data_IF_175829870928
#
_entry.id   IF_175829870928
#
_cell.length_a   1.000
_cell.length_b   1.000
_cell.length_c   1.000
_cell.angle_alpha   90.00
_cell.angle_beta   90.00
_cell.angle_gamma   90.00
#
_symmetry.space_group_name_H-M   'P 1'
#
loop_
_entity.id
_entity.type
_entity.pdbx_description
1 polymer ?
#
# COMPACT_ATOMS: atom_id res chain seq x y z
N UNK A 1 -22.40 -33.59 -6.34
CA UNK A 1 -22.92 -33.62 -4.91
C UNK A 1 -21.64 -33.08 -3.86
N UNK A 2 -21.73 -31.93 -3.34
CA UNK A 2 -20.83 -32.08 -2.22
C UNK A 2 -21.36 -32.27 -0.90
N UNK A 3 -21.28 -33.62 -0.95
CA UNK A 3 -21.75 -34.21 0.46
C UNK A 3 -20.99 -33.34 1.86
N UNK A 4 -22.26 -32.25 2.17
CA UNK A 4 -22.23 -31.45 3.52
C UNK A 4 -21.76 -32.64 4.44
N UNK A 5 -20.69 -32.85 4.90
CA UNK A 5 -20.01 -33.42 6.25
C UNK A 5 -20.25 -32.78 7.12
N UNK A 6 -21.34 -33.30 8.04
CA UNK A 6 -22.31 -32.51 8.64
C UNK A 6 -21.47 -33.53 10.49
N UNK A 7 -20.59 -33.19 10.45
CA UNK A 7 -19.65 -33.68 11.41
C UNK A 7 -20.19 -33.09 12.74
N UNK A 8 -21.12 -33.75 13.56
CA UNK A 8 -22.30 -33.49 14.53
C UNK A 8 -20.78 -33.53 16.01
N UNK A 9 -20.12 -34.40 15.97
CA UNK A 9 -18.80 -34.53 17.03
C UNK A 9 -17.98 -35.47 16.73
N UNK A 10 -16.63 -34.71 17.24
CA UNK A 10 -15.60 -35.42 17.30
C UNK A 10 -15.37 -36.37 17.78
N UNK A 11 -14.62 -37.95 17.29
CA UNK A 11 -14.21 -39.29 18.45
C UNK A 11 -12.34 -38.99 18.28
N UNK A 12 -12.35 -39.93 18.93
CA UNK A 12 -10.83 -40.95 19.05
C UNK A 12 -10.57 -41.53 17.63
N UNK A 13 -9.43 -40.92 17.28
CA UNK A 13 -8.99 -41.51 15.72
C UNK A 13 -9.28 -40.81 14.93
N UNK A 14 -10.47 -39.49 14.79
CA UNK A 14 -10.93 -38.74 13.67
C UNK A 14 -9.69 -38.15 13.07
N UNK A 15 -9.18 -37.97 12.01
CA UNK A 15 -8.35 -37.08 10.99
C UNK A 15 -8.62 -36.42 10.14
N UNK A 16 -8.28 -34.82 10.48
CA UNK A 16 -9.50 -33.55 9.44
C UNK A 16 -7.95 -33.21 9.08
N UNK A 17 -7.76 -33.37 7.60
CA UNK A 17 -6.68 -31.95 6.91
C UNK A 17 -7.98 -31.48 6.11
N UNK A 18 -7.51 -29.90 6.31
CA UNK A 18 -7.93 -28.79 5.91
C UNK A 18 -7.00 -27.60 5.40
N UNK A 19 -7.12 -27.23 4.29
CA UNK A 19 -6.38 -25.96 3.28
C UNK A 19 -7.06 -24.65 4.03
N UNK A 20 -6.03 -23.63 4.16
CA UNK A 20 -5.91 -22.50 4.18
C UNK A 20 -7.44 -21.71 4.09
N UNK A 21 -8.40 -22.16 2.81
CA UNK A 21 -9.70 -21.69 2.50
C UNK A 21 -10.99 -22.38 2.79
N UNK A 22 -10.80 -23.95 3.63
CA UNK A 22 -11.86 -24.26 4.36
C UNK A 22 -11.87 -24.65 5.26
N UNK A 23 -13.21 -24.32 6.25
CA UNK A 23 -13.53 -24.86 8.16
C UNK A 23 -13.05 -23.39 8.42
N UNK A 24 -13.28 -22.01 7.74
CA UNK A 24 -13.43 -20.61 8.89
C UNK A 24 -14.80 -21.09 8.89
N UNK A 25 -14.92 -21.32 10.37
CA UNK A 25 -16.67 -20.74 10.92
C UNK A 25 -16.88 -21.98 11.43
N UNK A 26 -16.47 -22.91 11.22
CA UNK A 26 -16.93 -24.52 11.67
C UNK A 26 -16.47 -24.57 12.88
N UNK A 27 -17.71 -24.81 13.54
CA UNK A 27 -17.53 -25.32 15.43
C UNK A 27 -17.57 -26.78 15.17
N UNK A 28 -16.17 -27.54 15.70
CA UNK A 28 -15.43 -28.61 15.87
C UNK A 28 -15.99 -29.26 16.72
N UNK A 29 -17.34 -29.60 16.97
CA UNK A 29 -17.46 -30.14 18.56
C UNK A 29 -16.46 -31.18 18.89
N UNK A 30 -16.35 -31.58 19.98
CA UNK A 30 -15.72 -32.98 20.56
C UNK A 30 -16.00 -33.63 21.37
N UNK A 31 -16.34 -35.00 21.70
CA UNK A 31 -16.82 -35.87 22.24
C UNK A 31 -16.02 -35.84 23.91
N UNK A 32 -16.42 -36.46 25.03
CA UNK A 32 -16.16 -36.28 25.98
C UNK A 32 -15.23 -36.87 26.19
N UNK A 33 -15.41 -38.53 25.36
CA UNK A 33 -14.57 -39.59 25.25
C UNK A 33 -12.83 -38.93 24.32
N UNK A 34 -13.20 -37.87 23.36
CA UNK A 34 -12.25 -37.31 23.33
C UNK A 34 -11.13 -36.40 23.84
N UNK A 35 -11.96 -35.58 25.06
CA UNK A 35 -12.05 -34.47 25.99
C UNK A 35 -10.56 -35.58 27.18
N UNK A 36 -11.42 -36.87 27.45
CA UNK A 36 -10.82 -37.34 28.19
C UNK A 36 -9.33 -38.59 27.38
N UNK A 37 -9.26 -38.15 26.52
CA UNK A 37 -8.00 -38.13 26.04
C UNK A 37 -7.08 -37.41 25.57
N UNK A 38 -7.66 -36.51 26.11
CA UNK A 38 -6.64 -34.64 25.92
C UNK A 38 -6.87 -34.10 24.93
N UNK A 39 -8.25 -34.11 24.31
CA UNK A 39 -9.00 -33.20 23.63
C UNK A 39 -8.21 -33.22 22.08
N UNK A 40 -8.68 -32.04 20.80
CA UNK A 40 -7.89 -31.86 19.71
C UNK A 40 -6.89 -31.37 19.66
N UNK A 41 -5.77 -32.24 19.17
CA UNK A 41 -4.14 -31.95 18.97
C UNK A 41 -4.29 -31.27 17.01
N UNK A 42 -3.35 -30.19 16.64
CA UNK A 42 -3.77 -29.48 15.69
C UNK A 42 -2.12 -29.09 15.59
N UNK A 43 -2.19 -29.35 14.10
CA UNK A 43 -0.71 -29.60 13.62
C UNK A 43 -0.89 -28.68 12.32
N UNK A 44 -0.22 -27.98 12.47
CA UNK A 44 0.28 -26.80 11.31
C UNK A 44 1.51 -27.02 10.85
N UNK A 45 1.51 -27.15 9.51
CA UNK A 45 2.83 -27.70 8.24
C UNK A 45 3.43 -26.65 7.60
N UNK A 46 3.16 -25.54 8.18
CA UNK A 46 3.50 -24.35 7.57
C UNK A 46 3.70 -23.08 8.84
N UNK A 47 4.79 -22.25 8.74
CA UNK A 47 4.84 -20.70 9.59
C UNK A 47 3.74 -20.01 9.02
N UNK A 48 2.52 -19.65 9.52
CA UNK A 48 1.66 -18.71 9.23
C UNK A 48 2.16 -17.46 9.15
N UNK A 49 1.65 -16.57 8.00
CA UNK A 49 1.95 -15.49 7.53
C UNK A 49 2.14 -14.20 8.59
N UNK A 50 0.84 -14.31 9.57
CA UNK A 50 1.43 -13.25 11.08
C UNK A 50 0.10 -14.08 12.06
N UNK A 51 0.31 -13.43 13.29
CA UNK A 51 -0.28 -14.35 14.42
C UNK A 51 -1.60 -14.38 14.77
N UNK A 52 -2.33 -13.70 13.51
CA UNK A 52 -3.84 -13.97 13.69
C UNK A 52 -4.12 -15.19 13.10
N UNK A 53 -3.40 -15.49 11.76
CA UNK A 53 -3.36 -16.66 11.04
C UNK A 53 -3.08 -17.83 12.32
N UNK A 54 -2.18 -17.81 12.95
CA UNK A 54 -1.21 -18.80 14.02
C UNK A 54 -2.96 -19.00 14.92
N UNK A 55 -3.41 -18.05 15.83
CA UNK A 55 -4.33 -17.93 16.30
C UNK A 55 -5.48 -18.66 16.06
N UNK A 56 -5.91 -18.42 14.77
CA UNK A 56 -6.63 -18.90 14.10
C UNK A 56 -6.84 -20.32 14.08
N UNK A 57 -5.72 -20.89 13.48
CA UNK A 57 -5.10 -22.02 13.79
C UNK A 57 -5.23 -22.81 15.18
N UNK A 58 -4.35 -22.53 15.81
CA UNK A 58 -4.98 -23.32 17.08
C UNK A 58 -5.73 -22.90 17.81
N UNK A 59 -6.45 -21.92 17.81
CA UNK A 59 -8.10 -21.27 18.31
C UNK A 59 -9.10 -22.50 18.12
N UNK A 60 -8.65 -23.38 17.26
CA UNK A 60 -9.81 -24.53 16.59
C UNK A 60 -9.60 -25.87 18.01
N UNK A 61 -8.80 -25.45 18.58
CA UNK A 61 -8.45 -26.70 19.54
C UNK A 61 -8.89 -25.99 20.88
N UNK A 62 -9.15 -26.60 22.60
CA UNK A 62 -9.17 -26.21 23.62
C UNK A 62 -10.74 -24.66 23.42
N UNK A 63 -11.55 -25.32 23.13
CA UNK A 63 -12.84 -24.51 22.95
C UNK A 63 -13.74 -24.55 23.88
N UNK A 64 -13.60 -23.24 25.19
CA UNK A 64 -14.84 -23.15 26.22
C UNK A 64 -14.20 -23.96 27.16
N UNK A 65 -12.72 -24.03 27.38
CA UNK A 65 -12.63 -25.05 28.89
C UNK A 65 -12.48 -26.57 28.61
N UNK A 66 -12.38 -26.86 27.02
CA UNK A 66 -12.45 -28.07 26.69
C UNK A 66 -10.44 -28.55 26.46
N UNK A 67 -9.76 -29.72 26.25
CA UNK A 67 -8.42 -30.00 26.47
C UNK A 67 -8.31 -30.01 24.99
N UNK A 68 -7.37 -29.46 24.80
CA UNK A 68 -6.31 -29.48 23.36
C UNK A 68 -4.99 -29.11 23.43
N UNK A 69 -4.35 -29.57 22.14
CA UNK A 69 -2.80 -29.33 22.11
C UNK A 69 -2.60 -28.77 20.39
N UNK A 70 -1.49 -28.15 20.41
CA UNK A 70 -1.10 -27.77 19.33
C UNK A 70 0.33 -27.44 18.61
N UNK A 71 0.82 -27.85 17.52
CA UNK A 71 2.42 -28.23 17.32
C UNK A 71 2.58 -28.04 15.89
N UNK A 72 3.53 -27.08 15.88
CA UNK A 72 4.05 -27.00 14.34
C UNK A 72 5.27 -28.44 13.89
N UNK A 73 4.88 -28.84 12.51
CA UNK A 73 5.86 -29.40 11.92
C UNK A 73 5.94 -28.77 10.71
N UNK A 74 7.38 -28.15 10.45
CA UNK A 74 7.49 -26.90 9.78
C UNK A 74 9.54 -27.52 9.53
N UNK A 75 8.85 -27.27 8.08
CA UNK A 75 10.45 -27.43 7.36
C UNK A 75 11.47 -26.20 7.55
N UNK A 76 12.44 -25.96 8.31
CA UNK A 76 13.36 -24.93 8.37
C UNK A 76 14.53 -25.03 7.71
N UNK A 77 15.24 -24.42 6.52
CA UNK A 77 15.97 -24.88 5.32
C UNK A 77 17.20 -24.62 6.15
N UNK A 78 17.11 -23.73 7.19
CA UNK A 78 18.71 -23.45 8.12
C UNK A 78 18.72 -24.02 9.61
N UNK A 79 17.70 -24.85 9.90
CA UNK A 79 18.07 -25.86 10.97
C UNK A 79 17.12 -24.89 12.40
N UNK A 80 16.65 -23.72 12.23
CA UNK A 80 16.48 -22.75 12.91
C UNK A 80 15.17 -22.59 13.77
N UNK A 81 14.86 -22.84 14.72
CA UNK A 81 14.18 -23.11 15.55
C UNK A 81 12.52 -22.34 15.54
N UNK A 82 11.44 -23.02 15.90
CA UNK A 82 9.98 -22.48 15.58
C UNK A 82 10.00 -20.67 16.73
N UNK A 83 10.63 -20.58 17.73
CA UNK A 83 10.46 -19.08 18.30
C UNK A 83 11.05 -18.39 17.75
N UNK A 84 12.80 -18.86 16.87
CA UNK A 84 13.47 -17.97 16.21
C UNK A 84 12.87 -16.99 14.58
N UNK A 85 11.99 -18.31 14.17
CA UNK A 85 11.59 -18.30 12.78
C UNK A 85 9.62 -17.18 12.96
N UNK A 86 9.25 -17.81 14.18
CA UNK A 86 8.28 -16.55 14.46
C UNK A 86 8.38 -15.10 14.92
N UNK A 87 9.60 -14.57 15.59
CA UNK A 87 10.51 -13.57 15.87
C UNK A 87 10.20 -12.97 14.61
N UNK A 88 10.98 -13.77 13.81
CA UNK A 88 11.68 -13.20 12.18
C UNK A 88 9.96 -12.50 11.61
N UNK A 89 9.14 -13.48 11.56
CA UNK A 89 7.95 -13.38 10.91
C UNK A 89 7.52 -11.93 11.40
N UNK A 90 7.33 -11.91 13.52
CA UNK A 90 6.85 -10.52 13.81
C UNK A 90 7.39 -9.26 13.10
N UNK A 91 8.41 -9.39 13.17
CA UNK A 91 9.55 -7.56 12.71
C UNK A 91 9.00 -7.68 11.18
N UNK A 92 9.49 -9.18 10.32
CA UNK A 92 8.94 -8.30 8.65
C UNK A 92 7.30 -8.22 8.64
N UNK A 93 6.10 -8.76 9.51
CA UNK A 93 4.92 -8.33 9.43
C UNK A 93 5.02 -6.53 10.11
N UNK A 94 5.83 -6.66 10.92
CA UNK A 94 5.67 -5.13 11.52
C UNK A 94 6.38 -4.05 10.19
N UNK A 95 7.78 -4.27 10.00
CA UNK A 95 7.91 -3.39 8.95
C UNK A 95 6.81 -3.41 7.59
N UNK A 96 6.12 -4.41 7.50
CA UNK A 96 5.46 -4.62 6.33
C UNK A 96 4.09 -3.19 6.57
N UNK A 97 3.64 -3.57 8.31
CA UNK A 97 2.59 -2.44 8.52
C UNK A 97 2.87 -0.90 8.96
N UNK A 98 4.27 -0.78 8.95
CA UNK A 98 4.79 0.21 9.11
C UNK A 98 4.94 1.22 7.55
N UNK A 99 5.77 0.27 7.13
CA UNK A 99 5.37 0.49 5.44
C UNK A 99 4.10 0.97 4.61
N UNK A 100 2.82 0.29 5.06
CA UNK A 100 1.65 0.48 4.47
C UNK A 100 1.23 1.68 5.30
N UNK A 101 1.43 1.90 6.90
CA UNK A 101 0.93 3.28 7.34
C UNK A 101 1.94 4.37 6.63
N UNK A 102 2.80 4.16 6.18
CA UNK A 102 3.48 5.51 5.90
C UNK A 102 3.09 5.67 4.33
N UNK A 103 3.03 4.56 3.43
CA UNK A 103 2.77 5.03 1.74
C UNK A 103 1.37 4.83 1.81
N UNK A 104 0.81 3.50 1.56
CA UNK A 104 -0.55 3.08 1.52
C UNK A 104 -1.38 3.57 2.19
N UNK A 105 -1.57 3.93 3.61
CA UNK A 105 -2.22 5.09 3.83
C UNK A 105 -2.88 6.24 3.53
N UNK A 106 -1.62 6.74 3.49
CA UNK A 106 -2.03 7.99 2.99
C UNK A 106 -2.35 8.45 1.35
N UNK A 107 -2.58 7.32 1.06
CA UNK A 107 -2.51 7.22 -0.55
C UNK A 107 -4.27 7.27 -0.65
N UNK A 108 -4.50 6.27 0.08
CA UNK A 108 -5.80 5.87 0.71
C UNK A 108 -6.52 6.92 1.03
N UNK A 109 -5.95 7.84 1.98
CA UNK A 109 -6.88 9.17 2.30
C UNK A 109 -7.23 10.02 1.07
N UNK A 110 -5.74 10.76 0.59
CA UNK A 110 -6.14 11.55 -0.81
C UNK A 110 -7.17 10.93 -1.81
N UNK A 111 -7.49 9.42 -1.95
CA UNK A 111 -8.02 9.18 -2.69
C UNK A 111 -9.72 9.03 -2.29
N UNK A 112 -9.94 8.87 -1.04
CA UNK A 112 -11.38 8.71 -0.48
C UNK A 112 -11.62 10.44 -0.84
N UNK A 113 -10.59 11.15 -0.20
CA UNK A 113 -11.04 12.74 -0.11
C UNK A 113 -11.35 13.40 -1.94
N UNK A 114 -11.00 12.49 -3.07
CA UNK A 114 -10.90 12.94 -4.28
C UNK A 114 -11.97 12.69 -4.61
N UNK A 115 -12.62 11.31 -4.15
CA UNK A 115 -13.81 10.38 -4.16
C UNK A 115 -15.20 11.63 -3.74
N UNK A 116 -15.07 11.63 -2.64
CA UNK A 116 -16.23 12.50 -2.02
C UNK A 116 -16.32 13.86 -2.21
N UNK A 117 -14.39 14.38 -2.45
CA UNK A 117 -14.58 16.21 -2.87
C UNK A 117 -14.82 16.56 -1.42
N UNK A 118 -14.06 17.95 -1.93
CA UNK A 118 -14.24 19.45 -0.43
C UNK A 118 -15.34 20.05 -0.77
N UNK A 119 -16.52 20.34 0.06
CA UNK A 119 -17.11 21.28 0.06
C UNK A 119 -16.61 22.69 1.08
N UNK A 120 -16.33 23.47 -0.73
CA UNK A 120 -16.17 24.67 0.00
C UNK A 120 -17.04 25.88 -0.73
N UNK A 121 -18.25 26.41 0.22
CA UNK A 121 -18.66 27.42 -0.53
C UNK A 121 -18.42 28.13 -1.35
N UNK A 122 -19.01 27.61 -2.73
CA UNK A 122 -19.39 28.82 -3.70
C UNK A 122 -18.38 29.45 -4.52
N UNK A 123 -17.20 30.33 -3.67
CA UNK A 123 -16.74 31.15 -4.46
C UNK A 123 -14.96 30.85 -4.86
N UNK A 124 -14.41 29.76 -4.52
CA UNK A 124 -13.03 29.24 -5.15
C UNK A 124 -12.83 27.59 -5.03
N UNK A 125 -12.01 27.34 -5.96
CA UNK A 125 -12.22 26.11 -6.76
C UNK A 125 -11.73 24.64 -5.42
N UNK A 126 -12.36 24.11 -5.14
CA UNK A 126 -12.44 22.84 -4.35
C UNK A 126 -12.54 21.65 -5.47
N UNK A 127 -11.67 20.72 -5.48
CA UNK A 127 -12.05 19.63 -6.14
C UNK A 127 -13.59 18.67 -6.03
N UNK A 128 -14.62 18.75 -7.28
CA UNK A 128 -15.70 18.25 -7.60
C UNK A 128 -15.45 16.78 -7.14
N UNK A 129 -15.98 16.44 -6.32
CA UNK A 129 -15.75 14.69 -5.56
C UNK A 129 -16.23 14.15 -6.59
N UNK A 130 -15.69 12.77 -7.34
CA UNK A 130 -16.34 12.05 -7.95
C UNK A 130 -17.84 11.29 -7.92
N UNK A 131 -18.35 11.48 -6.81
CA UNK A 131 -19.01 11.30 -6.09
C UNK A 131 -20.83 12.27 -6.12
N UNK A 132 -19.89 13.38 -5.86
CA UNK A 132 -20.98 14.48 -7.01
C UNK A 132 -20.96 14.57 -7.77
N UNK A 133 -19.90 14.65 -8.60
CA UNK A 133 -20.04 14.44 -10.30
C UNK A 133 -20.99 13.67 -10.68
N UNK A 134 -20.66 12.13 -10.55
CA UNK A 134 -21.63 11.08 -10.89
C UNK A 134 -23.01 10.91 -10.37
N UNK A 135 -23.43 11.72 -9.28
CA UNK A 135 -24.83 11.99 -9.48
C UNK A 135 -25.14 13.51 -10.03
N UNK A 136 -24.39 14.27 -10.25
CA UNK A 136 -25.36 15.14 -11.21
C UNK A 136 -25.02 14.93 -12.47
N UNK A 137 -24.33 14.16 -13.08
CA UNK A 137 -24.39 13.32 -14.50
C UNK A 137 -25.70 12.34 -14.52
N UNK A 138 -26.00 11.85 -13.44
CA UNK A 138 -26.93 10.94 -13.50
C UNK A 138 -27.90 11.37 -13.22
N UNK A 139 -28.76 12.44 -12.64
CA UNK A 139 -30.02 13.00 -12.53
C UNK A 139 -30.15 13.60 -13.57
N UNK A 140 -28.77 14.55 -14.16
CA UNK A 140 -28.97 14.88 -15.90
C UNK A 140 -29.25 14.05 -16.97
N UNK A 141 -28.61 12.68 -17.06
CA UNK A 141 -28.91 11.71 -18.26
C UNK A 141 -30.31 11.30 -17.88
N UNK A 142 -30.78 11.44 -16.45
CA UNK A 142 -32.66 11.03 -16.12
C UNK A 142 -33.62 11.89 -16.50
N UNK A 143 -32.89 13.40 -16.75
CA UNK A 143 -34.08 14.42 -17.02
C UNK A 143 -34.34 14.95 -18.25
N UNK A 144 -33.05 14.51 -18.86
CA UNK A 144 -33.14 15.27 -20.64
C UNK A 144 -33.92 13.95 -21.64
N UNK A 145 -35.07 14.35 -21.62
CA UNK A 145 -36.25 13.71 -22.92
C UNK A 145 -35.00 13.75 -24.40
N UNK A 146 -34.06 14.57 -24.30
CA UNK A 146 -33.93 14.97 -26.15
C UNK A 146 -32.23 13.58 -26.74
N UNK A 147 -31.88 13.20 -25.81
CA UNK A 147 -30.88 12.11 -25.76
C UNK A 147 -31.10 11.66 -27.10
N UNK A 148 -30.21 11.44 -28.25
CA UNK A 148 -30.91 10.86 -29.75
C UNK A 148 -30.64 9.02 -29.02
N UNK A 149 -30.45 8.41 -28.05
CA UNK A 149 -30.27 7.15 -27.92
C UNK A 149 -31.18 7.21 -26.42
N UNK A 150 -32.57 7.13 -26.54
CA UNK A 150 -33.00 6.73 -25.41
C UNK A 150 -33.20 5.19 -25.07
N UNK A 151 -32.59 4.96 -23.81
CA UNK A 151 -32.74 3.63 -23.41
C UNK A 151 -32.21 3.53 -21.81
N UNK A 152 -32.49 2.57 -21.26
CA UNK A 152 -32.15 2.47 -19.90
C UNK A 152 -30.60 1.71 -19.77
N UNK A 153 -30.10 0.78 -20.89
CA UNK A 153 -28.65 0.39 -21.55
C UNK A 153 -27.75 1.76 -21.54
N UNK A 154 -28.06 2.72 -22.70
CA UNK A 154 -27.14 3.67 -23.09
C UNK A 154 -26.69 4.87 -21.68
N UNK A 155 -27.89 4.83 -20.92
CA UNK A 155 -27.98 5.56 -19.32
C UNK A 155 -26.31 4.69 -18.85
N UNK A 156 -26.86 3.33 -18.69
CA UNK A 156 -25.81 2.36 -17.89
C UNK A 156 -24.65 2.20 -18.36
N UNK A 157 -24.25 2.28 -19.73
CA UNK A 157 -23.04 2.42 -20.10
C UNK A 157 -22.17 3.66 -20.59
N UNK A 158 -23.14 5.06 -20.27
CA UNK A 158 -22.58 6.40 -19.98
C UNK A 158 -22.08 6.42 -18.70
N UNK A 159 -22.81 5.87 -17.55
CA UNK A 159 -22.38 5.90 -16.13
C UNK A 159 -21.26 4.91 -16.40
N UNK A 160 -20.87 3.92 -16.47
CA UNK A 160 -19.65 3.56 -16.99
C UNK A 160 -18.62 3.98 -17.66
N UNK A 161 -18.89 4.35 -18.62
CA UNK A 161 -17.42 5.18 -19.14
C UNK A 161 -17.00 6.11 -18.23
N UNK A 162 -17.88 6.55 -17.90
CA UNK A 162 -17.72 7.74 -16.62
C UNK A 162 -16.58 6.99 -15.60
N UNK A 163 -17.17 6.29 -14.92
CA UNK A 163 -16.65 5.03 -13.87
C UNK A 163 -14.57 5.00 -14.73
N UNK A 164 -15.17 4.45 -15.26
CA UNK A 164 -13.76 4.11 -16.04
C UNK A 164 -12.67 5.45 -16.69
N UNK A 165 -13.31 6.16 -17.16
CA UNK A 165 -12.35 7.37 -17.13
C UNK A 165 -11.84 8.04 -15.83
N UNK A 166 -12.22 7.73 -14.88
CA UNK A 166 -12.09 8.42 -13.68
C UNK A 166 -11.10 7.09 -13.10
N UNK A 167 -11.38 6.09 -13.02
CA UNK A 167 -10.33 5.19 -12.73
C UNK A 167 -8.52 5.57 -13.93
N UNK A 168 -8.88 5.79 -15.09
CA UNK A 168 -7.50 6.10 -15.63
C UNK A 168 -7.17 7.65 -15.30
N UNK A 169 -7.84 8.69 -14.88
CA UNK A 169 -7.09 9.76 -14.90
C UNK A 169 -6.84 9.21 -12.67
N UNK A 170 -7.46 9.23 -11.89
CA UNK A 170 -6.53 8.35 -10.33
C UNK A 170 -5.36 7.79 -10.91
N UNK A 171 -5.51 6.37 -12.19
CA UNK A 171 -3.81 6.10 -11.83
C UNK A 171 -2.96 6.94 -12.34
N UNK A 172 -3.63 7.93 -13.23
CA UNK A 172 -2.73 8.70 -13.51
C UNK A 172 -1.93 10.04 -13.23
N UNK A 173 -2.42 9.62 -11.27
CA UNK A 173 -1.98 10.86 -11.05
C UNK A 173 -1.84 10.10 -9.63
N UNK A 174 -1.50 8.71 -9.44
CA UNK A 174 -0.94 8.06 -8.53
C UNK A 174 0.58 8.27 -8.12
N UNK A 175 1.48 8.75 -9.67
CA UNK A 175 2.84 8.97 -8.59
C UNK A 175 2.87 10.37 -7.94
N UNK A 176 2.39 11.85 -8.46
CA UNK A 176 1.97 12.92 -8.07
C UNK A 176 1.38 12.41 -6.97
N UNK A 177 0.78 11.83 -5.99
CA UNK A 177 0.13 11.88 -5.24
C UNK A 177 0.67 11.41 -4.24
N UNK A 178 2.13 9.94 -4.58
CA UNK A 178 2.57 9.62 -3.76
C UNK A 178 3.88 10.62 -3.16
N UNK A 179 4.35 11.12 -4.04
CA UNK A 179 5.69 12.16 -4.18
C UNK A 179 4.98 13.23 -3.12
N UNK A 180 3.69 13.70 -3.02
CA UNK A 180 3.10 14.85 -1.97
C UNK A 180 2.89 14.29 -0.55
N UNK A 181 2.88 13.26 -0.64
CA UNK A 181 2.50 12.35 0.66
C UNK A 181 3.80 11.76 1.68
N UNK A 182 3.89 13.08 2.30
CA UNK A 182 5.30 13.36 2.91
C UNK A 182 4.77 13.80 4.56
N UNK A 183 4.65 12.08 4.81
CA UNK A 183 3.92 12.45 6.41
C UNK A 183 5.05 12.04 7.41
N UNK A 184 5.82 11.73 7.19
CA UNK A 184 7.38 11.96 8.19
C UNK A 184 8.08 13.28 7.71
N UNK A 185 8.20 14.15 9.54
CA UNK A 185 8.99 15.11 9.01
C UNK A 185 10.79 15.17 8.88
N UNK A 186 11.02 14.13 7.46
CA UNK A 186 12.17 14.35 7.60
C UNK A 186 12.34 13.52 5.68
N UNK A 187 11.48 13.65 5.22
CA UNK A 187 11.11 13.21 3.74
C UNK A 187 11.36 14.96 3.46
N UNK A 188 10.86 16.18 3.62
CA UNK A 188 10.88 17.17 3.04
C UNK A 188 11.99 18.08 2.78
N UNK A 189 13.28 17.20 2.99
CA UNK A 189 14.49 17.22 2.15
C UNK A 189 14.42 16.94 0.05
N UNK A 190 13.70 16.75 0.11
CA UNK A 190 13.48 16.46 -1.45
C UNK A 190 12.03 16.97 -2.01
N UNK A 191 11.74 18.07 -1.69
CA UNK A 191 10.47 18.34 -2.24
C UNK A 191 10.63 19.37 -3.81
N UNK A 192 11.95 19.41 -3.57
CA UNK A 192 12.69 20.56 -5.14
C UNK A 192 12.85 19.12 -6.04
N UNK A 193 11.84 18.74 -7.03
CA UNK A 193 12.13 18.42 -8.22
C UNK A 193 12.11 19.07 -9.48
N UNK A 194 11.11 19.87 -9.47
CA UNK A 194 11.21 20.27 -11.12
C UNK A 194 12.93 21.23 -11.33
N UNK A 195 13.44 20.82 -12.81
CA UNK A 195 15.10 21.03 -12.61
C UNK A 195 14.66 22.95 -12.60
N UNK A 196 13.40 23.09 -13.00
CA UNK A 196 13.63 25.24 -12.83
C UNK A 196 13.93 25.46 -11.19
N UNK A 197 13.53 24.96 -10.29
CA UNK A 197 13.32 25.12 -9.24
C UNK A 197 15.43 24.58 -8.14
N UNK A 198 15.39 23.47 -9.04
CA UNK A 198 16.88 23.24 -9.06
C UNK A 198 17.93 24.30 -9.65
N UNK A 199 17.87 24.81 -10.78
CA UNK A 199 18.83 25.72 -11.32
C UNK A 199 18.77 26.96 -10.84
N UNK A 200 17.62 27.02 -9.88
CA UNK A 200 17.69 28.66 -8.82
C UNK A 200 18.14 28.44 -7.68
N UNK A 201 18.23 27.30 -7.25
CA UNK A 201 18.31 26.71 -5.74
C UNK A 201 20.50 26.80 -6.30
N UNK A 202 20.71 26.10 -7.36
CA UNK A 202 21.96 25.66 -8.03
C UNK A 202 22.77 27.59 -8.14
N UNK A 203 22.09 28.18 -8.73
CA UNK A 203 22.46 29.75 -8.55
C UNK A 203 22.29 30.39 -7.22
N UNK A 204 21.51 29.67 -5.74
CA UNK A 204 21.73 30.46 -4.97
C UNK A 204 23.17 30.19 -3.95
N UNK A 205 23.55 28.61 -4.08
CA UNK A 205 24.93 28.36 -3.87
C UNK A 205 26.08 28.62 -4.60
N UNK A 206 25.89 28.80 -5.68
CA UNK A 206 27.10 29.51 -6.76
C UNK A 206 26.99 30.86 -6.14
N UNK A 207 26.00 31.85 -5.92
CA UNK A 207 25.95 32.90 -5.30
C UNK A 207 27.06 33.21 -3.74
N UNK A 208 26.62 31.96 -3.13
CA UNK A 208 26.95 31.84 -1.41
C UNK A 208 28.52 31.25 -2.09
N UNK A 209 29.25 30.96 -2.74
CA UNK A 209 30.65 30.13 -3.20
C UNK A 209 30.28 28.66 -2.81
N UNK A 210 29.36 28.22 -2.65
CA UNK A 210 28.93 26.46 -2.46
C UNK A 210 29.06 26.20 -3.40
N UNK A 211 30.12 25.91 -4.68
CA UNK A 211 30.54 25.60 -5.84
C UNK A 211 29.73 23.68 -5.78
N UNK A 212 30.16 22.78 -4.97
CA UNK A 212 29.36 21.68 -4.93
C UNK A 212 28.46 21.25 -4.87
N UNK A 213 28.01 22.27 -4.11
CA UNK A 213 26.02 21.91 -3.99
C UNK A 213 25.83 22.54 -5.40
N UNK A 214 25.84 23.70 -5.95
CA UNK A 214 25.88 23.98 -6.96
C UNK A 214 25.79 23.04 -7.95
N UNK A 215 26.67 22.28 -7.90
CA UNK A 215 26.75 21.49 -9.08
C UNK A 215 25.64 20.35 -9.35
N UNK A 216 25.86 19.73 -8.18
CA UNK A 216 25.13 19.12 -7.32
C UNK A 216 23.64 19.00 -8.45
N UNK A 217 22.86 20.02 -7.51
CA UNK A 217 22.06 20.84 -7.98
C UNK A 217 21.78 21.13 -9.99
N UNK A 218 22.31 21.38 -10.38
CA UNK A 218 22.28 21.62 -12.10
C UNK A 218 22.72 20.18 -12.79
N UNK A 219 23.12 19.56 -12.26
CA UNK A 219 23.70 17.43 -12.40
C UNK A 219 22.39 16.98 -12.60
N UNK A 220 21.22 17.33 -11.53
CA UNK A 220 19.69 16.58 -11.29
C UNK A 220 18.96 17.39 -12.21
N UNK A 221 19.33 18.24 -12.68
CA UNK A 221 19.09 19.27 -13.34
C UNK A 221 18.64 19.06 -14.93
N UNK A 222 19.79 18.37 -15.48
CA UNK A 222 20.17 18.24 -16.72
C UNK A 222 19.48 16.61 -17.09
N UNK A 223 19.30 15.54 -16.30
CA UNK A 223 18.27 14.28 -16.43
C UNK A 223 17.13 14.89 -17.10
N UNK A 224 16.36 16.02 -17.01
CA UNK A 224 15.21 16.13 -17.67
C UNK A 224 16.00 16.64 -19.39
N UNK A 225 15.23 16.20 -20.51
CA UNK A 225 15.70 16.20 -21.95
C UNK A 225 15.54 17.88 -22.43
N UNK A 226 14.80 18.79 -21.29
CA UNK A 226 14.02 19.86 -21.95
C UNK A 226 15.35 20.83 -21.29
N UNK A 227 16.11 20.51 -20.12
CA UNK A 227 16.73 21.40 -19.17
C UNK A 227 18.76 20.89 -19.57
N UNK A 228 18.68 20.69 -20.87
CA UNK A 228 20.20 20.07 -21.04
C UNK A 228 21.03 21.26 -21.35
N UNK A 229 20.21 22.47 -21.27
CA UNK A 229 21.43 23.88 -21.07
C UNK A 229 21.99 23.95 -19.66
N UNK A 230 21.76 23.42 -18.88
CA UNK A 230 21.94 23.14 -17.79
C UNK A 230 23.56 22.63 -17.43
N UNK A 231 23.90 21.73 -18.35
CA UNK A 231 25.51 21.24 -18.63
C UNK A 231 26.38 22.47 -18.68
N UNK A 232 25.94 23.62 -19.21
CA UNK A 232 26.57 24.83 -19.26
C UNK A 232 26.96 25.46 -18.22
N UNK A 233 26.47 25.20 -17.15
CA UNK A 233 25.91 25.67 -15.44
C UNK A 233 27.50 24.61 -15.03
N UNK A 234 26.76 23.45 -15.40
CA UNK A 234 27.52 21.82 -14.17
C UNK A 234 28.74 22.93 -15.14
N UNK A 235 29.72 22.73 -16.15
CA UNK A 235 30.75 22.66 -16.77
C UNK A 235 31.61 24.05 -16.29
N UNK A 236 30.80 24.88 -15.91
CA UNK A 236 31.04 25.91 -15.09
C UNK A 236 31.98 25.89 -13.78
N UNK A 237 30.50 24.95 -12.79
CA UNK A 237 31.01 24.73 -11.49
C UNK A 237 32.03 23.77 -11.49
N UNK A 238 32.59 22.94 -12.37
CA UNK A 238 33.32 21.97 -12.19
C UNK A 238 34.79 22.95 -12.09
N UNK A 239 34.66 23.77 -13.47
CA UNK A 239 36.24 24.71 -14.12
C UNK A 239 36.38 25.50 -12.66
N UNK A 240 35.81 26.08 -12.04
CA UNK A 240 35.72 26.98 -10.66
C UNK A 240 36.31 25.62 -9.47
N UNK A 241 35.80 24.61 -9.03
CA UNK A 241 36.30 23.69 -8.41
C UNK A 241 37.64 23.17 -8.62
N UNK A 242 37.94 23.18 -9.45
CA UNK A 242 39.16 22.51 -9.73
C UNK A 242 40.48 23.46 -9.78
N UNK A 243 39.71 25.08 -10.01
CA UNK A 243 40.59 26.17 -9.74
C UNK A 243 41.04 26.01 -8.38
N UNK A 244 40.14 26.04 -7.26
CA UNK A 244 40.26 26.25 -6.06
C UNK A 244 41.36 24.98 -5.57
N UNK A 245 41.13 23.91 -6.10
CA UNK A 245 41.66 22.55 -5.75
C UNK A 245 43.54 22.72 -6.06
N UNK A 246 43.46 23.96 -7.39
CA UNK A 246 45.31 23.90 -8.10
C UNK A 246 45.82 25.09 -7.01
N UNK A 247 44.95 25.64 -6.30
CA UNK A 247 46.09 26.55 -5.53
C UNK A 247 46.50 25.95 -4.05
N UNK A 248 47.90 25.95 -3.94
CA UNK A 248 48.65 25.45 -3.14
C UNK A 248 48.61 26.33 -2.01
N UNK A 249 48.46 26.29 -0.43
CA UNK A 249 48.68 27.12 0.95
C UNK A 249 49.60 28.23 0.40
N UNK A 250 49.65 29.46 0.43
CA UNK A 250 50.75 30.16 0.80
C UNK A 250 50.83 30.28 2.12
#
# INVERSE_FOLDING_TARGET
VYEKFEINKLHPCDIIIATNLVGTGTHLDTSDKLEENGGLHVITTYLPTNIRIEKQAFGRTARKGNKGTGEYIILSQYGVSIEILKQLRNIQEKERLDSFLINDLPKIKTEEDLLQGFDDDDDKLSCIGFTKLYQKIENALSNDSKIRYNGSEYKQFQLYSLKNRWAFWLDSMTEYISRINVIEVNNFKKLIIEPVELIKLGKCYRNNENWSKALLCYEEACNDKFYSFANYYTSSCHQKINYVNEEPEQ
#
